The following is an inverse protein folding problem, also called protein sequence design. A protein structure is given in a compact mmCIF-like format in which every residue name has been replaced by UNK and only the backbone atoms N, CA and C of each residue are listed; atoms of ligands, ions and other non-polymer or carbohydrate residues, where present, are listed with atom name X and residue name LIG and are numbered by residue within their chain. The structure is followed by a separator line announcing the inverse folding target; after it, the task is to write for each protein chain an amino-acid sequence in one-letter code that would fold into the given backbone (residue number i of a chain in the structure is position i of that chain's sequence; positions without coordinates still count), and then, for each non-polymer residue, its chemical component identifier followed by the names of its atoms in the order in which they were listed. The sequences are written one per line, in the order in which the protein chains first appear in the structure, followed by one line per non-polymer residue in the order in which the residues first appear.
data_IF_358764453036
#
_entry.id   IF_358764453036
#
_cell.length_a   1.000
_cell.length_b   1.000
_cell.length_c   1.000
_cell.angle_alpha   90.00
_cell.angle_beta   90.00
_cell.angle_gamma   90.00
#
_symmetry.space_group_name_H-M   'P 1'
#
loop_
_entity.id
_entity.type
_entity.pdbx_description
1 polymer ?
#
# COMPACT_ATOMS: atom_id res chain seq x y z
N UNK A 1 -1.70 18.55 -1.02
CA UNK A 1 -3.08 19.12 -0.51
C UNK A 1 -4.07 17.75 0.00
N UNK A 2 -4.74 17.94 0.85
CA UNK A 2 -5.36 16.95 1.64
C UNK A 2 -6.62 16.42 0.71
N UNK A 3 -6.93 15.30 0.51
CA UNK A 3 -7.89 14.66 -0.23
C UNK A 3 -8.89 13.69 0.82
N UNK A 4 -9.88 13.97 0.54
CA UNK A 4 -10.90 12.24 1.23
C UNK A 4 -11.48 11.60 0.12
N UNK A 5 -11.09 10.39 0.74
CA UNK A 5 -11.54 9.05 0.03
C UNK A 5 -12.41 8.30 1.16
N UNK A 6 -13.03 7.38 0.49
CA UNK A 6 -13.65 6.29 1.48
C UNK A 6 -13.09 4.90 0.54
N UNK A 7 -13.02 4.17 1.54
CA UNK A 7 -12.33 2.38 1.03
C UNK A 7 -14.06 1.74 1.47
N UNK A 8 -14.67 1.15 0.08
CA UNK A 8 -15.82 0.36 0.09
C UNK A 8 -16.99 0.98 1.55
N UNK A 9 -17.01 2.24 1.70
CA UNK A 9 -17.78 2.98 2.07
C UNK A 9 -17.50 3.26 3.86
N UNK A 10 -16.06 2.61 4.38
CA UNK A 10 -15.24 2.88 5.53
C UNK A 10 -14.39 4.53 5.51
N UNK A 11 -14.37 5.25 6.07
CA UNK A 11 -13.81 5.91 6.06
C UNK A 11 -12.07 5.95 7.14
N UNK A 12 -11.69 5.04 7.53
CA UNK A 12 -10.27 4.16 8.11
C UNK A 12 -9.65 3.80 6.86
N UNK A 13 -9.33 4.66 6.19
CA UNK A 13 -8.20 4.82 4.98
C UNK A 13 -6.76 4.07 5.57
N UNK A 14 -6.38 4.63 6.64
CA UNK A 14 -5.12 3.94 7.16
C UNK A 14 -5.23 2.70 7.34
N UNK A 15 -5.88 2.27 7.51
CA UNK A 15 -6.12 0.21 7.76
C UNK A 15 -5.94 -0.39 6.37
N UNK A 16 -5.90 0.61 5.50
CA UNK A 16 -6.11 -0.26 3.94
C UNK A 16 -4.79 0.49 3.02
N UNK A 17 -4.30 1.37 3.37
CA UNK A 17 -3.04 2.25 2.60
C UNK A 17 -1.81 2.65 3.63
N UNK A 18 -0.56 2.30 2.93
CA UNK A 18 0.68 2.47 3.83
C UNK A 18 1.29 3.48 2.88
N UNK A 19 1.58 4.60 3.17
CA UNK A 19 2.11 5.90 2.24
C UNK A 19 2.92 6.35 2.97
N UNK A 20 4.19 6.34 2.28
CA UNK A 20 5.86 6.55 2.61
C UNK A 20 6.08 8.05 1.50
N UNK A 21 7.49 8.47 1.76
CA UNK A 21 7.98 9.38 0.90
C UNK A 21 8.19 8.61 -0.74
N UNK A 22 8.48 7.25 -0.51
CA UNK A 22 8.83 5.98 -1.53
C UNK A 22 8.23 5.31 -2.23
N UNK A 23 7.41 5.23 -1.97
CA UNK A 23 6.39 3.52 -1.94
C UNK A 23 4.69 4.12 -1.59
N UNK A 24 4.10 3.69 -2.05
CA UNK A 24 2.75 3.59 -1.66
C UNK A 24 2.00 2.53 -1.70
N UNK A 25 1.54 1.60 -0.81
CA UNK A 25 0.93 0.25 -0.90
C UNK A 25 -0.49 0.75 -0.52
N UNK A 26 -1.62 -0.08 -1.40
CA UNK A 26 -2.67 -0.57 -0.90
C UNK A 26 -3.15 -1.95 -1.53
N UNK A 27 -4.17 -2.05 -0.13
CA UNK A 27 -4.85 -3.42 0.36
C UNK A 27 -5.96 -3.85 -1.49
N UNK A 28 -5.16 -4.92 -2.02
CA UNK A 28 -6.23 -5.43 -2.76
C UNK A 28 -7.55 -5.58 -2.42
N UNK A 29 -8.63 -5.26 -3.35
CA UNK A 29 -10.12 -5.18 -3.17
C UNK A 29 -10.84 -4.11 -2.81
N UNK A 30 -9.82 -3.15 -2.90
CA UNK A 30 -10.77 -1.87 -2.88
C UNK A 30 -11.33 -1.47 -4.03
N UNK A 31 -12.78 -0.35 -3.99
CA UNK A 31 -12.98 -0.03 -4.95
C UNK A 31 -12.08 0.82 -6.12
N UNK A 32 -12.48 0.99 -7.61
CA UNK A 32 -11.95 1.82 -8.57
C UNK A 32 -11.66 3.23 -7.85
N UNK A 33 -12.72 3.87 -7.24
CA UNK A 33 -12.75 5.14 -7.22
C UNK A 33 -11.72 5.44 -5.96
N UNK A 34 -11.08 4.28 -5.13
CA UNK A 34 -10.00 4.58 -4.17
C UNK A 34 -9.02 4.54 -4.99
N UNK A 35 -8.41 3.30 -6.18
CA UNK A 35 -7.55 3.49 -7.30
C UNK A 35 -7.42 4.74 -7.53
N UNK A 36 -8.65 5.08 -8.06
CA UNK A 36 -8.29 6.27 -9.14
C UNK A 36 -7.92 8.00 -8.64
N UNK A 37 -8.41 7.85 -7.09
CA UNK A 37 -8.23 8.63 -6.68
C UNK A 37 -6.61 8.81 -5.54
N UNK A 38 -5.86 7.79 -5.59
CA UNK A 38 -4.75 7.77 -5.21
C UNK A 38 -4.02 7.60 -6.14
N UNK A 39 -4.10 6.54 -7.09
CA UNK A 39 -3.02 6.88 -8.41
C UNK A 39 -3.27 8.29 -8.97
N UNK A 40 -3.97 8.88 -9.25
CA UNK A 40 -4.05 10.59 -9.57
C UNK A 40 -3.33 11.71 -9.05
N UNK A 41 -3.06 11.03 -7.97
CA UNK A 41 -1.94 12.29 -7.36
C UNK A 41 -0.84 11.97 -7.29
N UNK A 42 -0.42 10.11 -7.14
CA UNK A 42 0.73 9.52 -6.82
C UNK A 42 1.20 8.83 -7.83
N UNK A 43 1.04 8.67 -8.52
CA UNK A 43 1.17 7.87 -9.70
C UNK A 43 2.72 8.40 -10.52
N UNK A 44 2.65 9.80 -10.68
CA UNK A 44 3.29 10.10 -11.51
C UNK A 44 4.83 10.46 -10.36
N UNK A 45 4.83 10.31 -9.25
CA UNK A 45 6.09 10.03 -8.33
C UNK A 45 6.50 9.57 -7.36
N UNK A 46 5.31 8.51 -7.02
CA UNK A 46 5.67 7.65 -5.90
C UNK A 46 5.18 6.56 -6.67
N UNK A 47 5.98 4.97 -6.99
CA UNK A 47 5.14 3.84 -6.92
C UNK A 47 4.03 3.56 -6.11
N UNK A 48 2.32 2.78 -6.57
CA UNK A 48 1.07 2.45 -6.17
C UNK A 48 1.50 1.25 -6.17
N UNK A 49 1.76 0.55 -5.08
CA UNK A 49 1.78 -1.07 -5.38
C UNK A 49 0.50 -1.65 -4.69
N UNK A 50 -0.26 -2.38 -5.49
CA UNK A 50 -1.14 -3.39 -4.94
C UNK A 50 -0.93 -4.86 -4.60
N UNK A 51 -1.17 -4.90 -2.88
CA UNK A 51 -0.76 -6.04 -2.42
C UNK A 51 -1.64 -6.42 -1.55
N UNK A 52 -1.79 -7.80 -0.99
CA UNK A 52 -2.40 -8.08 0.13
C UNK A 52 -0.94 -8.49 0.97
N UNK A 53 -0.98 -8.56 2.09
CA UNK A 53 -0.47 -8.86 3.49
C UNK A 53 -0.85 -9.84 4.30
N UNK A 54 -0.03 -10.92 4.73
CA UNK A 54 -0.94 -12.25 5.09
C UNK A 54 -2.16 -12.59 4.59
N UNK A 55 -2.40 -12.57 3.53
CA UNK A 55 -3.90 -12.63 2.63
C UNK A 55 -5.11 -11.85 3.29
N UNK A 56 -4.33 -10.89 3.89
CA UNK A 56 -5.30 -9.68 4.34
C UNK A 56 -5.62 -8.37 3.32
N UNK A 57 -6.29 -7.53 3.41
CA UNK A 57 -6.62 -6.25 2.92
C UNK A 57 -5.98 -5.11 3.73
N UNK A 58 -5.50 -5.93 5.35
CA UNK A 58 -5.42 -4.45 5.54
C UNK A 58 -3.80 -3.93 5.73
N UNK A 59 -3.53 -3.61 4.79
CA UNK A 59 -2.32 -3.34 4.62
C UNK A 59 -1.72 -2.73 5.58
N UNK A 60 -2.15 -1.53 5.79
CA UNK A 60 -1.73 -0.25 6.63
C UNK A 60 -1.76 -0.64 8.55
N UNK A 61 -2.07 -1.69 8.63
CA UNK A 61 -2.08 -1.81 10.03
C UNK A 61 -0.99 -2.75 9.96
N UNK A 62 -0.94 -3.52 9.18
CA UNK A 62 0.18 -5.11 9.61
C UNK A 62 1.42 -4.26 9.28
N UNK A 63 1.59 -3.45 8.36
CA UNK A 63 2.94 -3.26 7.68
C UNK A 63 4.02 -1.81 8.53
N UNK A 64 4.61 -1.56 8.81
CA UNK A 64 5.38 -0.34 9.04
C UNK A 64 6.58 -0.25 8.18
N UNK A 65 6.71 1.17 7.46
CA UNK A 65 7.51 1.42 6.49
C UNK A 65 8.27 2.79 6.28
N UNK A 66 9.14 2.77 6.10
CA UNK A 66 9.58 4.54 5.59
C UNK A 66 10.12 4.48 4.58
N UNK A 67 11.11 5.61 4.15
CA UNK A 67 11.48 5.43 2.94
C UNK A 67 12.83 4.55 2.54
N UNK A 68 13.31 4.14 3.79
CA UNK A 68 13.94 3.13 3.96
C UNK A 68 14.15 1.58 3.62
N UNK A 69 13.02 1.39 4.31
CA UNK A 69 12.59 -0.07 4.43
C UNK A 69 11.20 -0.14 4.42
N UNK A 70 10.79 -1.57 4.68
CA UNK A 70 9.54 -2.03 4.81
C UNK A 70 9.20 -3.35 5.92
N UNK A 71 8.58 -3.03 6.86
CA UNK A 71 8.36 -4.16 7.76
C UNK A 71 6.77 -4.71 7.55
N UNK A 72 6.92 -6.05 7.29
CA UNK A 72 6.13 -6.55 6.76
C UNK A 72 5.66 -7.91 8.06
N UNK A 73 4.66 -8.36 8.71
CA UNK A 73 4.15 -9.45 9.94
C UNK A 73 4.76 -10.92 8.67
N UNK A 74 5.26 -11.86 10.18
CA UNK A 74 6.00 -13.13 9.83
C UNK A 74 4.99 -13.98 9.23
N UNK A 75 3.46 -14.07 9.13
CA UNK A 75 2.59 -14.45 7.91
C UNK A 75 2.42 -14.08 6.84
N UNK A 76 3.33 -13.58 5.84
CA UNK A 76 3.48 -12.85 4.94
C UNK A 76 3.85 -13.90 4.02
N UNK A 77 3.06 -14.39 3.28
CA UNK A 77 3.65 -15.35 2.29
C UNK A 77 4.47 -14.77 1.09
N UNK A 78 5.55 -16.10 0.75
CA UNK A 78 6.70 -15.68 -0.36
C UNK A 78 6.04 -15.12 -1.29
N UNK A 79 5.06 -15.28 -2.10
CA UNK A 79 4.54 -14.83 -3.49
C UNK A 79 4.24 -13.04 -2.58
N UNK A 80 3.44 -12.80 -1.96
CA UNK A 80 3.45 -11.38 -1.61
C UNK A 80 4.58 -10.84 -1.19
N UNK A 81 5.96 -11.58 -0.68
CA UNK A 81 7.08 -10.87 -0.76
C UNK A 81 7.89 -10.86 -1.86
N UNK A 82 7.83 -11.28 -2.88
CA UNK A 82 8.26 -11.23 -4.01
C UNK A 82 7.63 -10.50 -4.60
N UNK A 83 6.21 -10.08 -4.56
CA UNK A 83 6.03 -9.16 -5.60
C UNK A 83 6.02 -7.25 -4.87
N UNK A 84 5.72 -7.91 -3.58
CA UNK A 84 6.88 -6.23 -3.17
C UNK A 84 8.46 -6.27 -3.67
N UNK A 85 8.84 -6.59 -3.45
CA UNK A 85 10.63 -7.01 -4.37
C UNK A 85 10.50 -6.36 -5.59
N UNK A 86 9.73 -7.01 -6.37
CA UNK A 86 9.59 -6.69 -7.37
C UNK A 86 9.11 -5.39 -7.84
N UNK A 87 8.26 -4.85 -7.08
CA UNK A 87 7.77 -3.36 -7.18
C UNK A 87 7.95 -2.33 -6.48
N UNK A 88 8.71 -2.61 -5.36
CA UNK A 88 9.51 -1.32 -4.59
C UNK A 88 10.90 -0.90 -5.33
N UNK A 89 11.21 0.29 -4.95
CA UNK A 89 12.33 0.87 -5.11
C UNK A 89 13.77 -0.12 -5.09
N UNK A 90 14.36 -0.02 -5.39
CA UNK A 90 15.87 -0.90 -4.99
C UNK A 90 16.30 -0.32 -3.60
N UNK A 91 16.08 0.62 -3.19
CA UNK A 91 16.65 1.37 -2.14
C UNK A 91 16.06 0.85 -0.84
N UNK A 92 15.21 0.33 -0.47
CA UNK A 92 13.70 -0.08 -0.09
C UNK A 92 14.45 -1.52 1.02
N UNK A 93 14.73 -1.80 1.50
CA UNK A 93 14.58 -2.83 2.27
C UNK A 93 14.18 -3.38 3.26
#
# INVERSE_FOLDING_TARGET
MALRVDYEGSNDVGVFCTLTNSYCLVGIGGTQNFYSTVEAELADVIPVVHSSISSTRIVGRVTVGNRHGLLVPNGTTDQELQHLRNSLPDEVR
#
